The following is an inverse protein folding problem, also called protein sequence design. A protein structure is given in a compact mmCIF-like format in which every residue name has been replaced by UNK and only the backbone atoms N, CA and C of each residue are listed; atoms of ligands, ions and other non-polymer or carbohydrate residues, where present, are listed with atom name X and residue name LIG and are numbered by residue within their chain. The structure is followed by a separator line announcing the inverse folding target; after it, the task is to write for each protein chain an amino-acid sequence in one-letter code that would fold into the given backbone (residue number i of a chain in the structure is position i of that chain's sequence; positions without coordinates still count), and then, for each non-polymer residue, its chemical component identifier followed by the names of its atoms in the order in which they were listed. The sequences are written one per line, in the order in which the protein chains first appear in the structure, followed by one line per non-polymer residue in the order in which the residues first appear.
data_IF_839917843107
#
_entry.id   IF_839917843107
#
_cell.length_a   1.000
_cell.length_b   1.000
_cell.length_c   1.000
_cell.angle_alpha   90.00
_cell.angle_beta   90.00
_cell.angle_gamma   90.00
#
_symmetry.space_group_name_H-M   'P 1'
#
loop_
_entity.id
_entity.type
_entity.pdbx_description
1 polymer ?
#
# COMPACT_ATOMS: atom_id res chain seq x y z
N UNK A 1 -3.04 7.58 1.83
CA UNK A 1 -1.87 8.97 1.66
C UNK A 1 -0.96 8.50 0.32
N UNK A 2 -0.72 7.45 -0.66
CA UNK A 2 0.03 7.68 -1.52
C UNK A 2 0.07 8.47 -2.56
N UNK A 3 -1.85 8.48 -2.95
CA UNK A 3 -2.52 9.22 -4.30
C UNK A 3 -1.72 10.84 -4.10
N UNK A 4 -1.84 11.55 -3.05
CA UNK A 4 -0.99 12.89 -3.26
C UNK A 4 0.07 12.94 -3.56
N UNK A 5 0.90 11.83 -3.14
CA UNK A 5 2.29 11.86 -3.98
C UNK A 5 2.06 11.55 -5.78
N UNK A 6 1.00 10.29 -5.88
CA UNK A 6 1.38 9.79 -7.53
C UNK A 6 0.54 11.25 -8.34
N UNK A 7 -0.30 11.89 -7.68
CA UNK A 7 -0.68 13.36 -8.16
C UNK A 7 0.10 14.27 -8.28
N UNK A 8 0.98 14.49 -7.76
CA UNK A 8 2.19 15.15 -7.65
C UNK A 8 3.02 14.94 -9.02
N UNK A 9 3.73 13.47 -9.00
CA UNK A 9 4.51 13.63 -9.90
C UNK A 9 4.00 13.28 -11.22
N UNK A 10 2.32 13.18 -11.32
CA UNK A 10 1.55 13.14 -12.63
C UNK A 10 2.05 15.15 -13.17
N UNK A 11 1.79 15.94 -12.16
CA UNK A 11 1.52 17.24 -12.22
C UNK A 11 3.36 17.65 -12.61
N UNK A 12 3.87 17.68 -12.51
CA UNK A 12 5.67 17.78 -12.37
C UNK A 12 5.82 16.99 -13.49
N UNK A 13 5.49 16.33 -14.42
CA UNK A 13 5.81 15.05 -15.78
C UNK A 13 4.61 16.27 -16.39
N UNK A 14 3.73 16.40 -16.45
CA UNK A 14 2.76 17.42 -17.04
C UNK A 14 3.85 18.96 -17.42
N UNK A 15 4.19 19.12 -16.23
CA UNK A 15 4.83 20.46 -16.04
C UNK A 15 6.40 20.61 -16.57
N UNK A 16 7.09 19.47 -16.47
CA UNK A 16 8.76 19.31 -17.43
C UNK A 16 8.07 18.68 -18.65
N UNK A 17 7.25 18.17 -19.21
CA UNK A 17 7.07 17.35 -20.56
C UNK A 17 8.06 16.18 -20.25
N UNK A 18 8.19 15.47 -19.36
CA UNK A 18 9.16 14.31 -18.90
C UNK A 18 8.00 13.05 -18.75
N UNK A 19 7.81 12.20 -19.66
CA UNK A 19 7.20 11.14 -19.14
C UNK A 19 7.67 9.88 -17.87
N UNK A 20 9.07 10.44 -17.56
CA UNK A 20 9.49 9.34 -16.11
C UNK A 20 8.21 9.54 -15.08
N UNK A 21 7.72 10.71 -14.90
CA UNK A 21 6.96 11.06 -13.62
C UNK A 21 5.47 9.95 -13.78
N UNK A 22 5.05 10.19 -14.80
CA UNK A 22 4.08 8.74 -15.16
C UNK A 22 4.41 7.70 -15.27
N UNK A 23 5.72 7.37 -15.30
CA UNK A 23 6.61 5.99 -15.19
C UNK A 23 6.30 5.22 -13.90
N UNK A 24 6.61 6.31 -13.02
CA UNK A 24 6.55 5.90 -11.74
C UNK A 24 5.57 5.84 -11.17
N UNK A 25 4.57 6.91 -10.93
CA UNK A 25 3.36 6.45 -10.90
C UNK A 25 2.83 5.11 -10.90
N UNK A 26 3.10 4.60 -12.40
CA UNK A 26 2.68 2.98 -12.70
C UNK A 26 3.43 1.96 -11.85
N UNK A 27 4.36 2.47 -11.34
CA UNK A 27 5.68 1.25 -10.63
C UNK A 27 4.52 1.85 -8.77
N UNK A 28 4.47 2.94 -8.68
CA UNK A 28 3.50 3.14 -7.45
C UNK A 28 2.14 2.59 -7.46
N UNK A 29 1.47 2.38 -8.30
CA UNK A 29 0.40 1.46 -8.14
C UNK A 29 0.53 0.00 -7.86
N UNK A 30 1.58 -0.26 -9.00
CA UNK A 30 1.81 -2.04 -9.04
C UNK A 30 2.15 -2.01 -7.36
N UNK A 31 3.29 -1.40 -6.84
CA UNK A 31 3.45 -1.66 -5.94
C UNK A 31 2.13 -1.79 -4.22
N UNK A 32 1.16 -0.96 -4.43
CA UNK A 32 0.74 -0.37 -4.06
C UNK A 32 -0.40 -2.20 -4.23
N UNK A 33 -0.65 -2.56 -5.13
CA UNK A 33 -1.49 -3.15 -5.30
C UNK A 33 -1.05 -4.59 -4.96
N UNK A 34 0.25 -4.81 -4.94
CA UNK A 34 1.14 -6.55 -4.17
C UNK A 34 0.81 -6.02 -2.41
N UNK A 35 1.31 -4.89 -1.95
CA UNK A 35 0.98 -4.45 -0.56
C UNK A 35 -0.36 -4.79 0.04
N UNK A 36 -1.48 -4.37 -0.65
CA UNK A 36 -3.11 -4.47 -0.03
C UNK A 36 -3.17 -6.54 -0.23
N UNK A 37 -2.39 -6.66 -1.32
CA UNK A 37 -2.89 -8.50 -1.46
C UNK A 37 -2.47 -9.05 -0.57
N UNK A 38 -0.80 -8.79 0.06
CA UNK A 38 -0.21 -9.30 1.03
C UNK A 38 -1.03 -9.30 2.39
N UNK A 39 -1.25 -8.20 2.70
CA UNK A 39 -1.66 -7.23 3.77
C UNK A 39 -3.33 -7.99 3.90
N UNK A 40 -4.25 -7.85 2.91
CA UNK A 40 -5.19 -8.63 2.97
C UNK A 40 -5.28 -10.16 3.50
N UNK A 41 -4.12 -11.01 2.48
CA UNK A 41 -3.69 -12.41 2.97
C UNK A 41 -3.47 -12.39 4.32
N UNK A 42 -2.51 -11.41 5.04
CA UNK A 42 -2.67 -11.71 6.31
C UNK A 42 -3.39 -11.64 7.30
N UNK A 43 -4.41 -10.48 7.02
CA UNK A 43 -5.41 -10.16 7.88
C UNK A 43 -6.48 -11.38 7.94
N UNK A 44 -7.15 -11.58 6.65
CA UNK A 44 -7.55 -13.28 6.16
C UNK A 44 -7.43 -14.27 7.56
N UNK A 45 -6.11 -14.80 7.21
CA UNK A 45 -5.35 -15.20 7.88
C UNK A 45 -5.31 -15.09 9.50
N UNK A 46 -5.22 -14.20 10.05
CA UNK A 46 -5.58 -13.62 11.77
C UNK A 46 -6.78 -13.64 11.91
N UNK A 47 -8.02 -13.37 10.95
CA UNK A 47 -9.74 -13.53 11.20
C UNK A 47 -9.52 -14.75 11.27
N UNK A 48 -9.07 -15.63 10.67
CA UNK A 48 -9.49 -17.31 10.81
C UNK A 48 -9.45 -18.14 11.98
N UNK A 49 -8.15 -17.32 12.75
CA UNK A 49 -7.55 -17.78 13.73
C UNK A 49 -8.17 -17.31 15.17
N UNK A 50 -8.17 -15.54 15.23
CA UNK A 50 -8.77 -15.16 16.27
C UNK A 50 -10.56 -14.48 16.26
N UNK A 51 -11.32 -15.17 15.41
CA UNK A 51 -11.83 -14.27 15.39
C UNK A 51 -12.50 -13.00 15.41
N UNK A 52 -11.07 -12.17 15.10
CA UNK A 52 -11.21 -10.48 15.39
C UNK A 52 -9.82 -10.16 14.67
N UNK A 53 -9.91 -8.75 14.10
CA UNK A 53 -8.81 -8.05 13.54
C UNK A 53 -8.58 -7.26 14.39
N UNK A 54 -8.47 -7.23 15.75
CA UNK A 54 -8.01 -6.02 16.91
C UNK A 54 -6.68 -6.35 17.18
N UNK A 55 -6.13 -5.37 16.85
CA UNK A 55 -4.71 -5.86 16.68
C UNK A 55 -4.39 -5.90 18.55
N UNK A 56 -5.01 -5.26 19.28
CA UNK A 56 -4.77 -5.47 20.52
C UNK A 56 -4.87 -7.06 21.04
N UNK A 57 -5.50 -8.04 20.33
CA UNK A 57 -5.79 -9.36 20.48
C UNK A 57 -4.15 -10.17 20.04
N UNK A 58 -3.44 -9.50 18.85
CA UNK A 58 -2.06 -10.05 18.67
C UNK A 58 -1.04 -9.37 19.54
N UNK A 59 -0.91 -9.56 20.71
CA UNK A 59 0.40 -9.62 21.75
C UNK A 59 0.96 -10.70 22.92
N UNK A 60 0.89 -11.76 21.78
CA UNK A 60 1.46 -13.16 22.41
C UNK A 60 2.67 -13.38 22.23
N UNK A 61 3.59 -12.36 21.80
CA UNK A 61 5.07 -12.92 22.17
C UNK A 61 5.38 -11.78 23.26
N UNK A 62 6.28 -12.05 23.95
CA UNK A 62 6.23 -11.53 25.80
C UNK A 62 8.53 -12.05 25.17
N UNK A 63 8.75 -10.77 25.49
CA UNK A 63 10.62 -11.48 25.42
C UNK A 63 10.65 -11.37 27.53
#
# INVERSE_FOLDING_TARGET
MLNAVNLLFVAFSTYHQDAQGQVFVFFSMAVAAAEVAVGLAILVSIFRNLGSIDINNLKNLKG
#
